data_IF_648647782895
#
_entry.id   IF_648647782895
#
_cell.length_a   1.000
_cell.length_b   1.000
_cell.length_c   1.000
_cell.angle_alpha   90.00
_cell.angle_beta   90.00
_cell.angle_gamma   90.00
#
_symmetry.space_group_name_H-M   'P 1'
#
loop_
_entity.id
_entity.type
_entity.pdbx_description
1 polymer ?
#
# COMPACT_ATOMS: atom_id res chain seq x y z
N UNK A 1 14.58 -2.48 4.40
CA UNK A 1 14.26 -3.79 2.77
C UNK A 1 13.99 -2.47 1.98
N UNK A 2 12.70 -1.30 2.27
CA UNK A 2 12.35 -0.60 0.77
C UNK A 2 13.18 0.65 0.75
N UNK A 3 14.07 1.02 1.61
CA UNK A 3 15.05 1.50 1.07
C UNK A 3 15.91 1.65 0.30
N UNK A 4 16.64 -0.13 0.77
CA UNK A 4 18.17 -0.37 0.47
C UNK A 4 18.04 -1.02 -0.85
N UNK A 5 16.88 -0.90 -1.49
CA UNK A 5 16.92 -1.70 -2.87
C UNK A 5 16.47 -0.23 -4.05
N UNK A 6 17.54 0.00 -4.40
CA UNK A 6 16.97 1.08 -5.13
C UNK A 6 15.95 0.76 -6.30
N UNK A 7 16.25 -0.66 -6.95
CA UNK A 7 15.78 -0.77 -8.33
C UNK A 7 14.15 -1.70 -7.71
N UNK A 8 13.66 -1.33 -6.58
CA UNK A 8 12.70 -2.00 -6.28
C UNK A 8 11.21 -1.15 -6.56
N UNK A 9 11.14 -0.12 -6.73
CA UNK A 9 10.21 1.04 -6.89
C UNK A 9 10.37 1.29 -8.42
N UNK A 10 11.39 1.63 -9.24
CA UNK A 10 11.27 1.64 -10.57
C UNK A 10 10.71 0.41 -11.04
N UNK A 11 11.08 -1.04 -10.78
CA UNK A 11 10.40 -2.35 -11.40
C UNK A 11 8.63 -2.46 -10.81
N UNK A 12 8.19 -2.12 -9.93
CA UNK A 12 7.08 -2.39 -9.91
C UNK A 12 6.41 -1.13 -10.55
N UNK A 13 7.12 0.42 -11.07
CA UNK A 13 6.41 1.09 -11.59
C UNK A 13 6.82 0.73 -13.27
N UNK A 14 7.44 0.01 -13.30
CA UNK A 14 7.80 -0.67 -15.21
C UNK A 14 6.37 -2.07 -14.74
N UNK A 15 6.18 -2.62 -13.64
CA UNK A 15 5.47 -3.53 -13.76
C UNK A 15 4.02 -3.36 -14.24
N UNK A 16 3.86 -1.91 -13.23
CA UNK A 16 2.10 -1.52 -13.76
C UNK A 16 2.40 -0.65 -14.69
N UNK A 17 2.59 -0.27 -15.50
CA UNK A 17 3.00 -0.25 -16.98
C UNK A 17 2.81 -1.15 -18.36
N UNK A 18 3.99 -1.95 -17.84
CA UNK A 18 3.35 -2.97 -18.64
C UNK A 18 1.61 -3.74 -18.08
N UNK A 19 1.10 -3.46 -17.05
CA UNK A 19 -0.47 -4.03 -16.99
C UNK A 19 -1.21 -3.41 -17.64
N UNK A 20 -1.35 -1.97 -17.13
CA UNK A 20 -1.78 -0.99 -18.33
C UNK A 20 -1.57 -1.01 -19.72
N UNK A 21 -0.37 -1.14 -20.25
CA UNK A 21 -0.40 -1.29 -21.35
C UNK A 21 -1.02 -2.77 -22.22
N UNK A 22 -0.56 -3.59 -21.42
CA UNK A 22 -1.38 -5.06 -21.56
C UNK A 22 -3.17 -4.84 -21.94
N UNK A 23 -3.77 -3.82 -20.65
CA UNK A 23 -5.26 -3.70 -21.19
C UNK A 23 -5.37 -3.10 -22.20
N UNK A 24 -4.76 -1.59 -22.67
CA UNK A 24 -5.12 -1.20 -23.55
C UNK A 24 -4.77 -1.87 -25.20
N UNK A 25 -3.62 -2.65 -24.86
CA UNK A 25 -4.11 -3.76 -26.64
C UNK A 25 -4.84 -4.75 -26.38
N UNK A 26 -5.86 -4.89 -25.32
CA UNK A 26 -6.66 -6.07 -25.36
C UNK A 26 -8.00 -5.52 -24.94
N UNK A 27 -8.10 -4.61 -24.29
CA UNK A 27 -8.95 -4.04 -23.66
C UNK A 27 -10.38 -4.20 -25.53
N UNK A 28 -11.47 -4.95 -25.02
CA UNK A 28 -12.51 -5.14 -26.03
C UNK A 28 -13.28 -3.93 -26.41
N UNK A 29 -14.00 -3.81 -27.73
CA UNK A 29 -14.12 -2.88 -28.28
C UNK A 29 -15.48 -2.00 -27.23
N UNK A 30 -16.26 -2.67 -26.88
CA UNK A 30 -16.94 -2.38 -25.34
C UNK A 30 -16.31 -1.40 -24.25
N UNK A 31 -15.16 -1.54 -24.51
CA UNK A 31 -14.30 -0.94 -23.20
C UNK A 31 -13.82 0.50 -23.75
N UNK A 32 -14.12 0.77 -25.22
CA UNK A 32 -13.17 1.85 -25.94
C UNK A 32 -13.11 3.35 -25.12
N UNK A 33 -14.26 3.76 -24.60
CA UNK A 33 -13.66 4.60 -23.79
C UNK A 33 -12.68 4.65 -22.31
N UNK A 34 -12.88 3.83 -21.70
CA UNK A 34 -11.58 3.31 -20.91
C UNK A 34 -10.14 3.04 -21.17
N UNK A 35 -10.40 2.78 -22.65
CA UNK A 35 -8.91 2.05 -23.06
C UNK A 35 -8.42 3.64 -23.69
N UNK A 36 -9.06 4.26 -23.94
CA UNK A 36 -8.97 6.00 -24.74
C UNK A 36 -7.79 6.40 -23.56
N UNK A 37 -9.01 6.65 -21.98
CA UNK A 37 -8.33 7.23 -20.96
C UNK A 37 -6.94 6.58 -20.39
N UNK A 38 -6.73 5.24 -20.44
CA UNK A 38 -5.79 4.82 -20.43
C UNK A 38 -4.42 5.05 -20.98
N UNK A 39 -4.66 4.85 -22.11
CA UNK A 39 -3.62 5.44 -23.51
C UNK A 39 -3.27 7.09 -23.38
N UNK A 40 -4.17 7.79 -22.79
CA UNK A 40 -4.24 8.92 -23.03
C UNK A 40 -3.33 9.62 -21.44
N UNK A 41 -3.71 8.98 -20.45
CA UNK A 41 -3.01 9.74 -19.02
C UNK A 41 -2.10 8.56 -18.64
N UNK A 42 -2.18 7.18 -18.72
CA UNK A 42 -1.34 6.20 -18.25
C UNK A 42 -1.17 6.42 -17.19
N UNK A 43 -2.25 6.53 -15.94
CA UNK A 43 -2.35 6.92 -14.91
C UNK A 43 -2.04 5.46 -14.09
N UNK A 44 -1.28 5.26 -13.10
CA UNK A 44 -1.47 4.12 -12.30
C UNK A 44 -1.14 4.43 -10.62
N UNK A 45 -1.52 3.46 -10.01
CA UNK A 45 -1.40 4.28 -8.77
C UNK A 45 -0.59 2.96 -7.73
N UNK A 46 0.66 3.37 -7.70
CA UNK A 46 1.48 2.71 -6.65
C UNK A 46 1.40 3.06 -5.01
N UNK A 47 0.59 2.49 -3.98
CA UNK A 47 0.16 2.61 -2.71
C UNK A 47 1.37 1.47 -2.02
N UNK A 48 0.62 1.74 -0.49
CA UNK A 48 1.37 1.11 0.13
C UNK A 48 0.29 0.25 1.33
N UNK A 49 0.88 -0.55 2.01
CA UNK A 49 -0.10 -1.50 2.99
C UNK A 49 0.77 -2.03 4.44
N UNK A 50 0.17 -1.89 5.27
CA UNK A 50 1.19 -2.53 6.53
C UNK A 50 1.93 -1.11 7.27
N UNK A 51 1.44 0.01 7.25
CA UNK A 51 2.39 1.02 7.70
C UNK A 51 1.76 1.02 9.53
N UNK A 52 0.51 0.89 9.68
CA UNK A 52 0.17 0.81 11.05
C UNK A 52 0.95 -0.69 11.60
N UNK A 53 1.10 -1.73 11.31
CA UNK A 53 1.49 -2.91 11.52
C UNK A 53 3.37 -2.37 11.56
N UNK A 54 4.18 -1.30 10.51
CA UNK A 54 5.28 -1.02 10.67
C UNK A 54 5.45 -0.16 12.22
N UNK A 55 4.54 0.91 12.72
CA UNK A 55 4.94 1.60 14.06
C UNK A 55 4.56 0.69 14.59
N UNK A 56 3.72 -0.10 14.95
CA UNK A 56 3.79 -1.00 16.11
C UNK A 56 4.95 -2.05 16.23
N UNK A 57 5.58 -2.31 15.16
CA UNK A 57 7.11 -3.45 15.01
C UNK A 57 8.07 -2.22 15.65
N UNK A 58 8.27 -0.95 15.78
CA UNK A 58 9.01 -0.22 15.89
C UNK A 58 8.31 0.38 17.97
N UNK A 59 7.42 0.27 18.00
CA UNK A 59 6.87 0.10 19.09
C UNK A 59 6.53 2.19 19.29
N UNK A 60 5.95 2.31 18.01
CA UNK A 60 5.79 3.89 17.84
C UNK A 60 4.49 4.24 17.89
N UNK A 61 3.82 4.89 18.81
CA UNK A 61 2.30 5.25 18.67
C UNK A 61 1.87 5.95 17.66
N UNK A 62 1.02 5.49 16.66
CA UNK A 62 0.20 6.00 15.77
C UNK A 62 0.39 8.04 15.94
N UNK A 63 -0.49 8.33 16.74
CA UNK A 63 -0.93 9.51 16.83
C UNK A 63 1.11 10.66 17.29
N UNK A 64 2.06 9.97 17.27
CA UNK A 64 3.30 10.39 17.77
C UNK A 64 4.17 10.89 16.87
N UNK A 65 4.51 12.06 16.91
CA UNK A 65 5.77 12.38 16.17
C UNK A 65 6.28 11.99 15.19
N UNK A 66 6.77 11.00 15.90
CA UNK A 66 7.68 10.20 15.45
C UNK A 66 7.18 9.15 14.34
N UNK A 67 6.15 8.91 14.11
CA UNK A 67 4.90 8.14 13.39
C UNK A 67 4.79 9.01 12.17
N UNK A 68 4.72 10.39 12.29
CA UNK A 68 4.81 11.72 11.54
C UNK A 68 5.64 11.84 10.56
N UNK A 69 6.63 11.87 11.09
CA UNK A 69 8.33 11.74 10.88
C UNK A 69 8.38 10.59 10.02
N UNK A 70 7.99 9.32 9.95
CA UNK A 70 8.26 7.91 9.76
C UNK A 70 7.36 8.05 8.00
N UNK A 71 6.32 8.92 9.10
CA UNK A 71 5.09 8.79 7.40
C UNK A 71 5.87 9.55 6.30
N UNK A 72 6.36 11.20 6.69
CA UNK A 72 6.89 11.74 5.80
C UNK A 72 8.35 11.36 5.37
N UNK A 73 9.15 10.65 5.66
CA UNK A 73 10.17 9.60 5.27
C UNK A 73 9.53 8.99 4.24
N UNK A 74 9.04 7.90 4.57
CA UNK A 74 8.99 6.99 3.62
C UNK A 74 8.31 7.69 2.22
N UNK A 75 7.25 7.91 2.32
CA UNK A 75 6.64 8.45 1.23
C UNK A 75 7.26 9.76 0.62
N UNK A 76 8.16 10.54 0.89
CA UNK A 76 8.93 11.24 0.43
C UNK A 76 9.68 10.44 -0.66
N UNK A 77 10.44 9.64 -0.29
CA UNK A 77 11.54 8.17 -0.97
C UNK A 77 10.51 7.47 -2.11
N UNK A 78 9.43 7.69 -1.58
CA UNK A 78 8.47 6.53 -2.80
C UNK A 78 8.65 7.19 -3.96
N UNK A 79 8.01 8.45 -3.45
CA UNK A 79 7.16 9.79 -3.97
C UNK A 79 8.64 10.32 -5.30
N UNK A 80 9.86 10.15 -5.05
CA UNK A 80 10.93 10.85 -5.54
C UNK A 80 11.33 9.33 -6.67
N UNK A 81 11.48 8.47 -5.93
CA UNK A 81 11.55 7.39 -7.01
C UNK A 81 10.68 6.57 -8.29
N UNK A 82 9.12 6.73 -7.58
CA UNK A 82 8.33 6.89 -8.55
C UNK A 82 8.12 8.32 -9.38
N UNK A 83 8.43 9.16 -8.88
CA UNK A 83 9.39 10.49 -10.41
C UNK A 83 10.28 9.94 -11.26
N UNK A 84 11.31 9.34 -10.99
CA UNK A 84 12.54 8.84 -11.29
C UNK A 84 12.14 7.86 -12.24
N UNK A 85 11.32 7.01 -11.99
CA UNK A 85 10.82 5.74 -12.34
C UNK A 85 10.39 6.15 -13.68
N UNK A 86 9.26 7.31 -13.57
CA UNK A 86 7.93 7.81 -14.48
C UNK A 86 9.13 8.45 -15.59
N UNK A 87 9.35 9.31 -15.36
CA UNK A 87 10.90 9.74 -15.83
C UNK A 87 11.52 9.22 -17.18
N UNK A 88 12.51 8.16 -16.32
CA UNK A 88 12.90 6.91 -17.23
C UNK A 88 12.33 5.97 -17.98
N UNK A 89 10.72 5.62 -17.77
CA UNK A 89 9.99 5.16 -18.69
C UNK A 89 9.44 5.84 -20.02
N UNK A 90 9.80 7.42 -19.27
CA UNK A 90 9.11 8.13 -20.58
C UNK A 90 10.56 8.20 -21.45
N UNK A 91 11.32 8.10 -21.26
CA UNK A 91 12.79 8.21 -21.96
C UNK A 91 12.17 6.84 -22.86
N UNK A 92 12.26 5.62 -22.10
CA UNK A 92 12.26 4.40 -23.02
C UNK A 92 11.28 4.27 -24.21
N UNK A 93 10.09 4.68 -23.50
CA UNK A 93 9.05 4.12 -24.18
C UNK A 93 7.82 5.27 -24.89
N UNK A 94 8.20 6.74 -24.52
CA UNK A 94 7.77 7.93 -24.74
C UNK A 94 6.77 8.14 -23.59
N UNK A 95 6.73 9.71 -23.40
CA UNK A 95 5.77 10.66 -22.27
C UNK A 95 4.39 9.71 -22.48
N UNK A 96 3.31 10.03 -21.62
CA UNK A 96 2.34 9.70 -22.16
C UNK A 96 1.67 11.02 -22.72
N UNK A 97 -0.04 10.97 -23.20
CA UNK A 97 -0.14 11.83 -24.26
C UNK A 97 -0.35 12.87 -23.64
N UNK A 98 -0.99 12.88 -22.15
CA UNK A 98 -1.31 14.46 -21.86
C UNK A 98 -0.32 15.21 -21.40
N UNK A 99 1.15 14.21 -21.02
CA UNK A 99 1.79 14.90 -20.33
C UNK A 99 2.55 15.67 -21.86
N UNK A 100 2.88 15.30 -22.75
CA UNK A 100 3.32 15.33 -23.60
C UNK A 100 2.74 16.65 -24.40
N UNK A 101 1.51 16.84 -24.73
CA UNK A 101 0.95 18.36 -24.77
C UNK A 101 1.09 19.00 -23.96
N UNK A 102 1.56 19.55 -22.43
CA UNK A 102 1.75 20.31 -22.17
C UNK A 102 3.67 20.09 -21.72
N UNK A 103 4.27 19.25 -22.67
CA UNK A 103 5.75 19.47 -22.57
C UNK A 103 6.35 19.07 -21.38
N UNK A 104 5.47 17.95 -20.76
CA UNK A 104 6.33 17.39 -20.15
C UNK A 104 6.78 15.47 -20.40
N UNK A 105 7.79 15.68 -19.67
CA UNK A 105 8.64 13.90 -19.90
C UNK A 105 8.29 13.33 -18.94
N UNK A 106 6.93 12.83 -18.94
CA UNK A 106 6.01 11.80 -17.72
C UNK A 106 5.54 10.94 -18.64
N UNK A 107 6.02 9.58 -18.00
CA UNK A 107 5.45 8.29 -18.53
C UNK A 107 3.65 8.40 -18.09
N UNK A 108 3.72 8.89 -16.83
CA UNK A 108 2.41 8.60 -16.23
C UNK A 108 1.49 10.14 -15.65
N UNK A 109 0.63 10.48 -15.82
CA UNK A 109 -0.02 11.00 -15.40
C UNK A 109 -0.66 11.10 -14.25
N UNK A 110 -0.52 10.29 -13.34
CA UNK A 110 -0.49 10.16 -12.15
C UNK A 110 0.23 8.80 -11.40
N UNK A 111 0.75 8.62 -10.35
CA UNK A 111 1.85 7.71 -10.07
C UNK A 111 1.87 6.86 -8.92
N UNK A 112 0.89 8.01 -7.52
CA UNK A 112 0.88 7.24 -6.65
C UNK A 112 -0.74 7.25 -6.01
N UNK A 113 -1.24 6.12 -5.66
CA UNK A 113 -2.48 6.15 -4.82
C UNK A 113 -2.32 5.21 -3.53
N UNK A 114 -2.93 5.33 -2.99
CA UNK A 114 -3.64 4.90 -1.27
C UNK A 114 -4.77 4.17 -1.72
N UNK A 115 -4.75 2.44 -2.00
CA UNK A 115 -6.03 1.82 -1.62
C UNK A 115 -6.29 1.44 -0.24
N UNK A 116 -7.06 1.32 0.21
CA UNK A 116 -7.93 0.28 1.24
C UNK A 116 -7.02 -1.08 2.15
N UNK A 117 -6.98 -1.65 0.47
CA UNK A 117 -6.16 -2.99 0.95
C UNK A 117 -6.58 -4.27 1.64
N UNK A 118 -8.33 -4.04 1.76
CA UNK A 118 -8.84 -4.91 3.00
C UNK A 118 -8.68 -6.21 2.61
N UNK A 119 -8.39 -6.81 1.34
CA UNK A 119 -8.28 -8.06 1.56
C UNK A 119 -7.04 -8.63 0.89
N UNK A 120 -6.18 -7.94 0.27
CA UNK A 120 -5.18 -7.49 -0.06
C UNK A 120 -3.90 -8.20 1.37
N UNK A 121 -4.44 -7.09 2.53
CA UNK A 121 -3.90 -7.48 3.61
C UNK A 121 -3.85 -8.40 4.62
N UNK A 122 -4.77 -8.88 4.04
CA UNK A 122 -4.98 -10.56 4.95
C UNK A 122 -4.02 -11.55 3.95
N UNK A 123 -4.19 -11.64 2.67
CA UNK A 123 -3.23 -12.59 2.11
C UNK A 123 -1.99 -12.26 2.67
N UNK A 124 -1.78 -10.99 2.40
CA UNK A 124 -0.02 -10.75 3.33
C UNK A 124 0.24 -10.68 4.68
N UNK A 125 -0.33 -11.67 4.86
CA UNK A 125 0.34 -12.30 6.79
C UNK A 125 -0.54 -11.29 7.68
N UNK A 126 -1.71 -10.70 7.14
CA UNK A 126 -2.82 -10.11 8.32
C UNK A 126 -1.71 -8.68 8.50
N UNK A 127 -1.00 -7.45 7.75
CA UNK A 127 -0.57 -6.56 7.61
C UNK A 127 -1.58 -5.51 7.47
N UNK A 128 -1.52 -4.65 8.63
CA UNK A 128 -2.08 -3.42 8.64
C UNK A 128 -3.19 -2.71 7.24
N UNK A 129 -4.59 -2.84 6.99
CA UNK A 129 -4.82 -2.27 5.31
C UNK A 129 -4.66 -0.94 5.53
N UNK A 130 -3.90 -0.93 4.02
CA UNK A 130 -3.72 0.78 3.52
C UNK A 130 -2.45 1.77 4.75
N UNK A 131 -2.78 3.02 4.88
CA UNK A 131 -1.81 3.59 6.03
C UNK A 131 -2.82 3.89 7.09
N UNK A 132 -3.95 3.10 7.15
CA UNK A 132 -4.99 2.79 8.42
C UNK A 132 -4.62 2.16 9.54
N UNK A 133 -4.48 2.48 10.81
CA UNK A 133 -4.45 1.71 12.62
C UNK A 133 -5.67 0.98 11.98
N UNK A 134 -5.28 -0.21 12.66
CA UNK A 134 -6.39 -1.69 12.76
C UNK A 134 -7.42 -1.28 13.62
N UNK A 135 -8.09 -1.52 13.76
CA UNK A 135 -9.54 -1.42 14.48
C UNK A 135 -9.46 -1.39 15.92
N UNK A 136 -8.64 -2.40 16.36
CA UNK A 136 -8.65 -3.15 17.43
C UNK A 136 -8.17 -4.13 17.57
N UNK A 137 -7.21 -4.61 19.12
CA UNK A 137 -5.73 -5.54 19.19
C UNK A 137 -7.08 -6.79 18.73
N UNK A 138 -8.32 -7.08 19.39
CA UNK A 138 -9.04 -8.23 18.87
C UNK A 138 -10.41 -7.89 18.26
N UNK A 139 -10.74 -8.66 17.42
CA UNK A 139 -11.81 -8.64 16.95
C UNK A 139 -12.57 -9.51 15.75
N UNK A 140 -13.71 -9.95 15.55
CA UNK A 140 -14.15 -10.59 14.68
C UNK A 140 -14.32 -10.79 13.30
N UNK A 141 -13.24 -11.59 12.57
CA UNK A 141 -13.22 -11.96 11.36
C UNK A 141 -13.99 -12.09 10.29
N UNK A 142 -15.07 -12.16 9.92
CA UNK A 142 -16.40 -12.64 9.31
C UNK A 142 -15.83 -12.75 8.24
N UNK A 143 -15.72 -14.15 7.40
CA UNK A 143 -15.97 -14.91 6.29
C UNK A 143 -16.86 -15.47 5.93
N UNK A 144 -16.97 -15.91 4.69
CA UNK A 144 -17.79 -16.55 4.19
C UNK A 144 -17.82 -18.09 4.31
N UNK A 145 -16.53 -18.00 4.89
CA UNK A 145 -16.41 -19.83 5.66
C UNK A 145 -16.53 -19.56 7.46
N UNK A 146 -16.56 -18.56 8.17
CA UNK A 146 -17.39 -18.43 9.15
C UNK A 146 -16.70 -17.37 10.19
N UNK A 147 -16.49 -17.04 11.17
CA UNK A 147 -16.11 -16.18 12.25
C UNK A 147 -15.14 -16.65 12.87
N UNK A 148 -13.95 -15.47 12.78
CA UNK A 148 -12.71 -16.22 13.29
C UNK A 148 -12.24 -14.90 14.17
N UNK A 149 -12.20 -15.36 15.46
CA UNK A 149 -11.07 -13.98 16.39
C UNK A 149 -10.18 -14.03 15.97
N UNK A 150 -9.49 -12.95 15.42
CA UNK A 150 -8.17 -12.71 15.57
C UNK A 150 -7.67 -11.76 16.48
N UNK A 151 -6.59 -12.27 16.90
CA UNK A 151 -5.70 -11.28 18.03
C UNK A 151 -4.09 -10.34 17.22
N UNK A 152 -4.28 -9.74 18.10
CA UNK A 152 -3.00 -8.63 17.27
C UNK A 152 -1.72 -9.68 17.16
N UNK A 153 -1.29 -9.89 16.18
CA UNK A 153 0.29 -10.13 16.68
C UNK A 153 1.18 -9.19 17.45
N UNK A 154 1.19 -8.02 17.23
CA UNK A 154 1.84 -6.90 18.17
C UNK A 154 1.88 -7.02 19.14
N UNK A 155 0.37 -7.02 19.87
CA UNK A 155 -0.29 -6.78 21.11
C UNK A 155 0.64 -8.21 21.91
N UNK A 156 0.41 -8.97 21.11
CA UNK A 156 1.03 -10.69 21.83
C UNK A 156 2.16 -10.41 22.06
N UNK A 157 3.10 -10.37 21.01
CA UNK A 157 4.38 -9.91 21.16
C UNK A 157 4.87 -9.36 22.77
N UNK A 158 4.13 -7.78 22.69
CA UNK A 158 4.86 -7.05 24.06
C UNK A 158 3.86 -7.67 25.09
N UNK A 159 2.79 -8.28 25.34
CA UNK A 159 2.04 -9.06 26.59
C UNK A 159 3.85 -10.49 26.79
N UNK A 160 3.42 -10.99 25.66
CA UNK A 160 4.69 -12.02 26.19
C UNK A 160 6.35 -11.81 26.42
N UNK A 161 6.57 -10.40 26.20
CA UNK A 161 7.39 -10.02 27.24
C UNK A 161 7.65 -9.91 28.04
N UNK A 162 5.90 -9.69 29.05
CA UNK A 162 5.93 -8.96 30.40
C UNK A 162 5.35 -10.15 30.77
N UNK A 163 5.40 -11.54 29.96
CA UNK A 163 5.12 -12.90 30.98
C UNK A 163 2.84 -12.64 31.04
N UNK A 164 2.36 -11.75 30.16
CA UNK A 164 1.24 -11.54 29.91
C UNK A 164 0.07 -11.96 29.24
N UNK A 165 0.60 -12.65 27.97
CA UNK A 165 0.05 -13.50 27.26
C UNK A 165 -0.43 -14.49 27.23
N UNK A 166 -1.79 -14.38 27.96
CA UNK A 166 -2.79 -15.67 28.32
C UNK A 166 -3.92 -15.36 28.43
N UNK A 167 -5.08 -16.55 28.65
CA UNK A 167 -6.36 -15.83 28.02
C UNK A 167 -7.20 -14.97 28.62
N UNK A 168 -6.98 -14.91 30.32
CA UNK A 168 -7.45 -14.08 30.99
C UNK A 168 -7.10 -12.19 30.57
N UNK A 169 -5.73 -12.51 30.14
CA UNK A 169 -5.52 -10.53 29.85
C UNK A 169 -6.18 -10.50 28.26
N UNK A 170 -6.04 -11.73 27.16
CA UNK A 170 -6.94 -11.30 26.22
C UNK A 170 -8.34 -11.05 26.12
N UNK A 171 -9.16 -12.07 27.10
CA UNK A 171 -10.34 -11.70 27.32
C UNK A 171 -10.64 -10.37 28.20
N UNK A 172 -9.86 -9.93 28.72
CA UNK A 172 -9.67 -8.33 29.51
C UNK A 172 -9.80 -7.21 27.78
N UNK A 173 -8.58 -7.58 26.95
CA UNK A 173 -8.47 -6.61 25.86
C UNK A 173 -10.13 -6.77 25.12
N UNK A 174 -10.61 -8.23 24.87
CA UNK A 174 -11.86 -8.46 24.16
C UNK A 174 -13.08 -7.84 24.61
N UNK A 175 -13.11 -7.84 26.06
CA UNK A 175 -14.18 -7.19 26.83
C UNK A 175 -14.50 -5.53 26.91
N UNK A 176 -12.83 -4.77 26.65
CA UNK A 176 -13.21 -3.79 26.86
C UNK A 176 -12.45 -3.37 25.27
N UNK A 177 -13.24 -3.58 24.28
CA UNK A 177 -13.43 -3.79 22.93
C UNK A 177 -11.48 -3.41 22.31
N UNK A 178 -11.07 -3.91 22.70
CA UNK A 178 -9.55 -3.89 21.73
C UNK A 178 -8.46 -3.50 22.16
#
# INVERSE_FOLDING_TARGET
QWKDDAQFIPDVMRFLDNVLQNFIDTAPETMAKARYAAMRERSVGLGVMGFHSFLQALNVPFESVVAKVWNKKMFRHIREQADAASRMLAEERGPCPDAAEYGFMERFSNKIAIAPTASISIICGGAAPGIEPIAANVYNHKTLSGSFIVRSPALGKVLAKYGRDDDDTWNTVTVNKG
#
